data_IF_080594797909
#
_entry.id   IF_080594797909
#
_cell.length_a   1.000
_cell.length_b   1.000
_cell.length_c   1.000
_cell.angle_alpha   90.00
_cell.angle_beta   90.00
_cell.angle_gamma   90.00
#
_symmetry.space_group_name_H-M   'P 1'
#
loop_
_entity.id
_entity.type
_entity.pdbx_description
1 polymer ?
#
# COMPACT_ATOMS: atom_id res chain seq x y z
N UNK A 1 7.30 2.15 -50.03
CA UNK A 1 7.64 0.67 -49.73
C UNK A 1 7.17 0.84 -49.17
N UNK A 2 6.42 -0.42 -48.53
CA UNK A 2 5.58 -0.65 -47.52
C UNK A 2 5.67 -0.58 -46.13
N UNK A 3 5.71 -0.08 -45.13
CA UNK A 3 6.45 -0.29 -43.75
C UNK A 3 6.45 -1.57 -43.52
N UNK A 4 7.85 -1.88 -42.35
CA UNK A 4 7.42 -3.28 -41.64
C UNK A 4 6.16 -3.27 -40.68
N UNK A 5 6.32 -4.57 -40.44
CA UNK A 5 4.74 -4.82 -39.62
C UNK A 5 5.11 -3.71 -38.16
N UNK A 6 6.18 -3.26 -37.39
CA UNK A 6 6.01 -2.76 -35.91
C UNK A 6 5.93 -1.02 -36.78
N UNK A 7 6.60 -0.60 -37.78
CA UNK A 7 6.51 0.47 -38.07
C UNK A 7 4.75 0.99 -38.20
N UNK A 8 4.54 0.14 -39.01
CA UNK A 8 2.53 -0.05 -38.95
C UNK A 8 2.12 -0.06 -37.69
N UNK A 9 2.79 -0.67 -36.85
CA UNK A 9 1.84 -0.87 -35.32
C UNK A 9 2.09 1.02 -34.66
N UNK A 10 3.21 0.94 -34.91
CA UNK A 10 3.59 2.61 -34.54
C UNK A 10 3.09 3.89 -35.15
N UNK A 11 2.34 3.29 -36.41
CA UNK A 11 1.91 4.50 -37.29
C UNK A 11 0.54 4.38 -36.43
N UNK A 12 -0.22 3.68 -36.42
CA UNK A 12 -1.84 2.99 -35.83
C UNK A 12 -1.71 3.14 -34.66
N UNK A 13 -1.29 2.88 -33.79
CA UNK A 13 -0.72 3.81 -32.59
C UNK A 13 -0.91 5.57 -32.45
N UNK A 14 -0.27 6.12 -33.05
CA UNK A 14 -0.01 7.67 -32.98
C UNK A 14 -1.43 7.96 -33.86
N UNK A 15 -2.39 6.93 -34.62
CA UNK A 15 -3.45 7.76 -34.97
C UNK A 15 -4.63 8.30 -33.92
N UNK A 16 -4.81 9.89 -34.25
CA UNK A 16 -5.20 10.69 -33.07
C UNK A 16 -6.88 10.26 -33.14
N UNK A 17 -7.48 9.75 -34.19
CA UNK A 17 -8.91 9.81 -34.29
C UNK A 17 -8.93 8.39 -32.94
N UNK A 18 -8.27 7.62 -32.47
CA UNK A 18 -8.67 6.64 -31.80
C UNK A 18 -7.83 6.32 -30.52
N UNK A 19 -8.65 5.79 -29.68
CA UNK A 19 -8.12 5.59 -28.23
C UNK A 19 -6.97 4.46 -28.56
N UNK A 20 -5.85 5.08 -28.02
CA UNK A 20 -4.34 3.70 -27.76
C UNK A 20 -4.32 3.30 -26.65
N UNK A 21 -4.39 1.82 -26.43
CA UNK A 21 -3.63 1.28 -25.45
C UNK A 21 -2.02 1.19 -25.88
N UNK A 22 -1.05 2.00 -25.41
CA UNK A 22 0.15 1.25 -26.41
C UNK A 22 1.07 0.26 -25.14
N UNK A 23 1.17 -1.02 -25.42
CA UNK A 23 2.19 -1.64 -24.44
C UNK A 23 3.56 -2.33 -25.32
N UNK A 24 4.32 -1.61 -24.84
CA UNK A 24 5.89 -1.70 -25.56
C UNK A 24 6.96 -2.09 -24.63
N UNK A 25 7.79 -3.02 -25.14
CA UNK A 25 8.93 -3.19 -24.41
C UNK A 25 9.73 -1.73 -24.05
N UNK A 26 11.31 -1.70 -23.68
CA UNK A 26 12.19 -0.85 -23.44
C UNK A 26 12.97 -0.68 -25.15
N UNK A 27 13.16 0.49 -25.51
CA UNK A 27 13.66 0.68 -26.80
C UNK A 27 12.97 1.15 -27.93
N UNK A 28 11.37 0.32 -27.40
CA UNK A 28 10.74 0.17 -28.63
C UNK A 28 9.86 1.12 -29.28
N UNK A 29 10.59 2.47 -29.03
CA UNK A 29 9.96 4.04 -29.88
C UNK A 29 8.17 4.44 -29.08
N UNK A 30 8.21 4.21 -27.54
CA UNK A 30 6.92 4.91 -27.50
C UNK A 30 6.76 6.54 -27.01
N UNK A 31 7.71 6.80 -27.13
CA UNK A 31 8.23 8.58 -26.97
C UNK A 31 7.84 8.68 -28.42
N UNK A 32 8.93 8.43 -29.62
CA UNK A 32 8.68 8.27 -30.60
C UNK A 32 6.86 8.45 -31.48
N UNK A 33 6.36 7.58 -30.84
CA UNK A 33 4.50 6.75 -30.72
C UNK A 33 3.68 8.27 -30.35
N UNK A 34 4.48 8.76 -29.48
CA UNK A 34 3.55 9.61 -28.40
C UNK A 34 4.03 11.27 -29.06
N UNK A 35 4.82 11.58 -29.69
CA UNK A 35 5.62 12.44 -29.97
C UNK A 35 4.82 12.98 -31.45
N UNK A 36 4.61 11.67 -32.09
CA UNK A 36 4.08 11.50 -33.58
C UNK A 36 2.67 11.57 -33.60
N UNK A 37 2.14 11.10 -32.35
CA UNK A 37 0.76 11.48 -32.30
C UNK A 37 0.52 13.09 -32.31
N UNK A 38 0.87 13.48 -31.36
CA UNK A 38 0.95 15.13 -30.56
C UNK A 38 1.17 15.72 -32.48
N UNK A 39 2.30 15.75 -33.07
CA UNK A 39 2.57 15.98 -34.16
C UNK A 39 1.24 15.95 -35.16
N UNK A 40 0.62 14.79 -35.26
CA UNK A 40 -0.53 14.50 -36.20
C UNK A 40 -1.77 15.42 -35.73
N UNK A 41 -2.03 15.44 -34.38
CA UNK A 41 -3.35 16.17 -33.89
C UNK A 41 -2.83 18.04 -33.97
N UNK A 42 -1.61 18.15 -33.95
CA UNK A 42 -1.21 19.18 -34.96
C UNK A 42 -1.41 19.73 -36.19
N UNK A 43 -1.32 18.77 -36.82
CA UNK A 43 -1.67 19.13 -38.46
C UNK A 43 -2.89 18.76 -38.70
N UNK A 44 -3.63 18.05 -37.93
CA UNK A 44 -5.16 17.90 -38.07
C UNK A 44 -5.81 19.08 -37.68
N UNK A 45 -5.07 20.43 -37.39
CA UNK A 45 -5.64 21.70 -36.70
C UNK A 45 -6.00 21.73 -35.39
N UNK A 46 -6.14 20.81 -34.96
CA UNK A 46 -5.81 21.03 -33.00
C UNK A 46 -4.50 22.00 -32.70
N UNK A 47 -5.46 22.84 -32.01
CA UNK A 47 -4.36 24.10 -31.45
C UNK A 47 -3.85 23.61 -30.56
N UNK A 48 -2.51 24.00 -30.15
CA UNK A 48 -1.74 23.32 -28.93
C UNK A 48 -1.93 23.76 -28.09
N UNK A 49 -2.56 24.65 -27.47
CA UNK A 49 -2.98 24.75 -26.08
C UNK A 49 -4.02 23.40 -25.56
N UNK A 50 -4.87 23.36 -26.79
CA UNK A 50 -5.63 21.79 -26.78
C UNK A 50 -5.62 20.32 -26.77
N UNK A 51 -4.22 20.21 -26.68
CA UNK A 51 -3.52 19.20 -26.51
C UNK A 51 -2.74 18.90 -24.75
N UNK A 52 -3.25 18.13 -24.11
CA UNK A 52 -2.62 17.76 -22.92
C UNK A 52 -1.83 15.99 -22.96
N UNK A 53 -0.48 16.40 -22.16
CA UNK A 53 0.14 15.41 -22.82
C UNK A 53 0.75 15.62 -21.16
N UNK A 54 0.83 14.23 -20.86
CA UNK A 54 1.40 13.96 -18.88
C UNK A 54 2.09 12.78 -18.84
N UNK A 55 3.00 13.14 -17.83
CA UNK A 55 3.87 12.28 -17.16
C UNK A 55 5.07 12.10 -16.33
N UNK A 56 5.42 11.23 -16.12
CA UNK A 56 5.62 10.79 -14.22
C UNK A 56 6.75 11.99 -13.45
N UNK A 57 7.85 12.28 -15.14
CA UNK A 57 9.04 13.23 -14.57
C UNK A 57 9.23 14.16 -15.37
N UNK A 58 9.61 15.51 -14.54
CA UNK A 58 9.95 16.93 -15.53
C UNK A 58 11.14 16.58 -16.63
N UNK A 59 11.53 15.50 -16.55
CA UNK A 59 12.87 15.79 -17.40
C UNK A 59 12.38 14.71 -18.35
N UNK A 60 11.24 13.77 -18.41
CA UNK A 60 10.96 13.28 -19.65
C UNK A 60 9.46 14.32 -20.05
N UNK A 61 8.99 14.94 -19.52
CA UNK A 61 7.86 16.33 -20.29
C UNK A 61 9.23 17.24 -21.10
N UNK A 62 10.18 17.59 -20.48
CA UNK A 62 11.24 18.62 -21.12
C UNK A 62 12.09 17.56 -22.61
N UNK A 63 12.00 16.25 -22.05
CA UNK A 63 12.47 15.41 -23.29
C UNK A 63 11.80 15.49 -24.68
N UNK A 64 10.15 15.11 -24.32
CA UNK A 64 9.44 15.12 -25.38
C UNK A 64 8.70 16.19 -25.90
N UNK A 65 9.13 17.29 -25.28
CA UNK A 65 8.86 19.15 -25.76
C UNK A 65 9.99 19.06 -26.76
N UNK A 66 10.81 18.63 -26.50
CA UNK A 66 12.36 19.26 -27.11
C UNK A 66 12.29 18.74 -28.52
N UNK A 67 11.79 17.12 -28.31
CA UNK A 67 11.91 16.16 -29.70
C UNK A 67 10.24 16.60 -30.73
N UNK A 68 9.67 17.14 -30.16
CA UNK A 68 8.21 17.70 -30.54
C UNK A 68 8.62 18.85 -31.58
N UNK A 69 9.59 19.94 -30.57
CA UNK A 69 9.66 21.05 -31.13
C UNK A 69 10.52 21.13 -32.10
N UNK A 70 11.67 19.64 -31.99
CA UNK A 70 12.77 19.97 -33.20
C UNK A 70 12.57 19.57 -34.35
N UNK A 71 11.43 18.44 -34.49
CA UNK A 71 10.76 17.79 -35.34
C UNK A 71 9.74 19.02 -36.37
N UNK A 72 9.07 20.00 -35.12
CA UNK A 72 8.11 21.29 -36.20
C UNK A 72 9.24 21.97 -36.69
N UNK A 73 10.54 22.18 -35.88
CA UNK A 73 11.37 23.33 -36.61
C UNK A 73 12.19 22.72 -37.66
N UNK A 74 12.43 21.38 -37.66
CA UNK A 74 13.00 20.60 -39.08
C UNK A 74 11.72 20.94 -40.09
N UNK A 75 10.58 20.70 -39.91
CA UNK A 75 9.78 20.97 -40.91
C UNK A 75 9.50 22.15 -41.68
N UNK A 76 9.63 23.09 -40.53
CA UNK A 76 9.75 24.38 -41.01
C UNK A 76 10.51 24.93 -42.37
N UNK A 77 11.82 24.15 -42.59
CA UNK A 77 13.56 24.57 -43.05
C UNK A 77 13.54 23.30 -44.39
N UNK A 78 12.55 22.58 -44.37
CA UNK A 78 12.56 21.37 -44.95
C UNK A 78 12.46 21.42 -46.66
N UNK A 79 13.06 21.05 -47.84
CA UNK A 79 12.44 21.23 -49.49
C UNK A 79 11.18 20.34 -48.93
N UNK A 80 10.63 21.15 -50.29
CA UNK A 80 8.63 20.46 -50.37
C UNK A 80 8.82 19.13 -50.53
N UNK A 81 9.44 18.51 -51.39
CA UNK A 81 10.13 16.87 -51.15
C UNK A 81 9.89 16.46 -50.34
N UNK A 82 11.29 16.49 -49.12
CA UNK A 82 11.70 16.08 -48.56
C UNK A 82 10.54 15.97 -47.27
N UNK A 83 9.86 17.27 -47.10
CA UNK A 83 8.50 17.79 -45.94
C UNK A 83 7.93 16.34 -46.88
N UNK A 84 7.23 16.38 -47.87
CA UNK A 84 6.08 15.61 -48.35
C UNK A 84 6.11 14.23 -48.05
N UNK A 85 7.48 13.25 -48.27
CA UNK A 85 8.28 12.32 -48.08
C UNK A 85 8.01 11.71 -46.62
N UNK A 86 8.19 13.14 -45.17
CA UNK A 86 8.52 12.75 -44.08
C UNK A 86 6.76 13.01 -43.57
N UNK A 87 6.17 13.58 -43.89
CA UNK A 87 4.58 13.81 -43.81
C UNK A 87 3.95 12.39 -43.92
N UNK A 88 4.43 11.61 -44.92
CA UNK A 88 4.20 9.95 -45.40
C UNK A 88 4.40 9.09 -44.67
N UNK A 89 5.73 9.44 -44.11
CA UNK A 89 5.87 8.38 -43.07
C UNK A 89 5.73 8.42 -41.92
N UNK A 90 5.06 10.19 -41.50
CA UNK A 90 4.35 10.12 -40.16
C UNK A 90 3.10 9.24 -40.30
N UNK A 91 2.48 8.63 -41.41
CA UNK A 91 1.27 8.32 -41.72
C UNK A 91 0.10 8.90 -41.39
N UNK A 92 0.29 10.38 -41.98
CA UNK A 92 -1.19 11.08 -42.48
C UNK A 92 -2.06 10.40 -43.53
N UNK A 93 -3.19 10.45 -43.72
CA UNK A 93 -3.96 9.50 -44.10
C UNK A 93 -4.68 11.18 -45.17
N UNK A 94 -4.51 12.65 -44.87
CA UNK A 94 -4.77 13.57 -45.44
C UNK A 94 -4.00 14.04 -46.87
N UNK A 95 -4.72 14.33 -48.04
CA UNK A 95 -4.08 14.76 -49.08
C UNK A 95 -3.18 15.49 -48.93
N UNK A 96 -1.84 15.27 -48.98
CA UNK A 96 -0.50 16.68 -48.80
C UNK A 96 -0.63 17.13 -50.30
N UNK A 97 -1.52 18.87 -50.26
CA UNK A 97 -1.59 19.27 -51.03
C UNK A 97 -0.86 20.97 -50.43
N UNK A 98 -0.21 21.66 -51.36
CA UNK A 98 0.20 22.83 -50.87
C UNK A 98 0.19 23.73 -49.42
N UNK A 99 -1.44 23.81 -49.65
CA UNK A 99 -1.83 24.33 -48.13
C UNK A 99 -1.72 23.63 -47.06
N UNK A 100 -1.38 22.08 -46.93
CA UNK A 100 -1.10 21.15 -45.84
C UNK A 100 0.12 21.31 -45.67
N UNK A 101 1.34 21.72 -47.11
CA UNK A 101 2.59 21.87 -46.50
C UNK A 101 2.78 23.25 -46.36
N UNK A 102 2.32 24.22 -45.77
CA UNK A 102 2.18 25.47 -45.72
C UNK A 102 1.95 25.53 -44.03
N UNK A 103 0.24 24.85 -43.87
CA UNK A 103 0.26 24.21 -42.91
C UNK A 103 1.19 23.56 -41.59
N UNK A 104 1.88 22.75 -42.16
CA UNK A 104 2.93 21.53 -41.45
C UNK A 104 4.19 22.92 -41.19
N UNK A 105 4.68 24.22 -42.15
CA UNK A 105 5.54 24.92 -41.64
C UNK A 105 5.30 25.87 -40.43
N UNK A 106 3.73 26.46 -40.21
CA UNK A 106 3.52 26.95 -39.43
C UNK A 106 3.45 26.50 -38.06
N UNK A 107 3.36 24.78 -37.89
CA UNK A 107 3.23 24.54 -36.63
C UNK A 107 4.17 24.58 -35.57
N UNK A 108 5.62 25.35 -36.66
CA UNK A 108 6.36 25.53 -34.92
C UNK A 108 6.04 26.75 -34.16
N UNK A 109 6.23 27.88 -35.34
CA UNK A 109 5.40 29.18 -34.39
C UNK A 109 4.30 29.64 -33.75
N UNK A 110 3.29 28.62 -34.21
CA UNK A 110 2.26 28.13 -33.61
C UNK A 110 2.64 27.43 -32.12
N UNK A 111 3.06 26.49 -32.19
CA UNK A 111 3.60 25.84 -30.85
C UNK A 111 4.55 26.81 -30.28
N UNK A 112 5.42 27.30 -30.54
CA UNK A 112 6.37 28.41 -29.86
C UNK A 112 5.58 29.47 -28.88
N UNK A 113 4.76 30.16 -30.37
CA UNK A 113 3.96 31.46 -29.56
C UNK A 113 2.43 31.36 -28.87
N UNK A 114 2.03 29.85 -28.59
CA UNK A 114 0.91 29.20 -27.82
C UNK A 114 1.05 29.80 -26.32
N UNK A 115 0.25 30.91 -25.74
CA UNK A 115 0.02 30.86 -24.05
C UNK A 115 0.09 29.89 -23.61
N UNK A 116 1.29 30.00 -22.49
CA UNK A 116 1.66 29.76 -21.36
C UNK A 116 1.93 28.23 -21.90
N UNK A 117 2.88 28.16 -23.10
CA UNK A 117 3.26 26.79 -23.56
C UNK A 117 2.22 25.20 -23.98
N UNK A 118 3.31 24.55 -24.78
CA UNK A 118 2.10 23.31 -24.54
C UNK A 118 2.10 22.63 -23.47
N UNK A 119 1.29 22.24 -23.10
CA UNK A 119 0.71 21.17 -21.97
C UNK A 119 1.44 19.86 -22.10
N UNK A 120 2.86 19.76 -21.84
CA UNK A 120 2.96 18.81 -21.67
C UNK A 120 4.23 18.82 -20.70
N UNK A 121 3.37 18.02 -19.40
CA UNK A 121 3.98 17.98 -17.88
C UNK A 121 3.79 17.07 -17.13
N UNK A 122 4.02 17.33 -15.80
CA UNK A 122 3.79 16.38 -15.08
C UNK A 122 2.21 16.31 -14.52
N UNK A 123 2.15 14.85 -14.14
CA UNK A 123 0.77 14.72 -13.07
C UNK A 123 0.37 15.85 -12.32
N UNK A 124 1.68 15.95 -11.43
CA UNK A 124 1.50 16.63 -10.01
C UNK A 124 1.48 18.70 -10.71
N UNK A 125 2.56 18.64 -11.73
CA UNK A 125 1.85 19.90 -12.28
C UNK A 125 0.69 20.33 -12.46
N UNK A 126 -0.08 19.37 -13.11
CA UNK A 126 -1.58 19.58 -13.81
C UNK A 126 -2.12 19.76 -12.92
N UNK A 127 -2.13 18.43 -11.80
CA UNK A 127 -3.25 19.01 -10.79
C UNK A 127 -3.26 20.38 -9.81
N UNK A 128 -1.92 20.75 -9.88
CA UNK A 128 -1.74 21.24 -8.89
C UNK A 128 -1.92 22.95 -9.58
N UNK A 129 -2.12 22.65 -11.11
CA UNK A 129 -2.83 23.93 -12.48
C UNK A 129 -4.25 23.58 -11.90
N UNK A 130 -5.12 22.31 -11.79
CA UNK A 130 -5.87 22.49 -11.35
C UNK A 130 -6.54 23.29 -9.95
N UNK A 131 -6.10 22.75 -9.61
CA UNK A 131 -6.03 23.00 -7.92
C UNK A 131 -5.96 24.83 -7.99
N UNK A 132 -5.29 25.43 -8.53
CA UNK A 132 -4.92 27.12 -8.59
C UNK A 132 -6.14 27.55 -9.67
N UNK A 133 -6.83 26.78 -10.35
CA UNK A 133 -8.14 27.40 -10.72
C UNK A 133 -9.23 27.29 -10.29
N UNK A 134 -9.16 26.93 -9.54
CA UNK A 134 -10.42 26.27 -8.57
C UNK A 134 -9.89 26.35 -7.44
N UNK A 135 -9.69 27.17 -6.36
CA UNK A 135 -9.04 26.98 -5.19
C UNK A 135 -10.39 26.79 -4.02
N UNK A 136 -10.85 27.76 -4.35
CA UNK A 136 -12.17 27.66 -3.12
C UNK A 136 -13.25 26.44 -3.11
N UNK A 137 -12.94 25.95 -4.69
CA UNK A 137 -13.51 24.74 -4.43
C UNK A 137 -12.99 23.34 -3.94
N UNK A 138 -11.70 23.33 -4.10
CA UNK A 138 -10.41 22.25 -3.33
C UNK A 138 -10.45 22.75 -1.95
N UNK A 139 -11.01 23.99 -1.40
CA UNK A 139 -10.63 24.30 -0.20
C UNK A 139 -9.07 24.79 0.40
N UNK A 140 -8.44 25.18 -0.67
CA UNK A 140 -7.12 25.78 -0.46
C UNK A 140 -6.58 27.02 -0.53
N UNK A 141 -6.21 27.82 -0.05
CA UNK A 141 -4.76 28.76 -0.16
C UNK A 141 -4.77 29.11 -2.17
N UNK A 142 -5.28 30.07 -2.78
CA UNK A 142 -4.77 30.45 -3.69
C UNK A 142 -3.32 30.63 -3.95
N UNK A 143 -2.42 30.93 -2.88
CA UNK A 143 -1.02 31.43 -3.33
C UNK A 143 -0.78 29.62 -2.08
N UNK A 144 -0.99 28.47 -2.43
CA UNK A 144 -0.20 27.63 -1.65
C UNK A 144 0.56 27.11 -2.33
N UNK A 145 1.79 26.74 -1.59
CA UNK A 145 3.11 26.16 -2.03
C UNK A 145 3.11 24.30 -1.87
N UNK A 146 3.62 23.90 -2.68
CA UNK A 146 4.17 22.37 -2.84
C UNK A 146 4.90 22.40 -1.75
N UNK A 147 4.69 21.47 -0.35
CA UNK A 147 5.48 21.13 0.32
C UNK A 147 6.49 19.94 -0.17
N UNK A 148 7.91 20.26 0.10
CA UNK A 148 8.80 19.29 0.27
C UNK A 148 8.90 17.44 1.74
N UNK A 149 8.61 16.92 1.26
CA UNK A 149 8.62 15.27 2.23
C UNK A 149 9.72 15.95 3.62
N UNK A 150 10.81 16.67 3.82
CA UNK A 150 11.16 16.88 4.83
C UNK A 150 10.63 18.32 5.82
N UNK A 151 9.82 18.49 5.21
CA UNK A 151 9.51 20.31 5.69
C UNK A 151 8.48 19.79 6.30
N UNK A 152 7.44 18.63 5.68
CA UNK A 152 6.59 18.13 6.08
C UNK A 152 6.65 17.11 7.06
N UNK A 153 7.77 16.08 7.02
CA UNK A 153 8.32 15.81 8.12
C UNK A 153 8.59 16.98 9.51
N UNK A 154 9.24 17.78 9.65
CA UNK A 154 9.49 18.38 10.09
C UNK A 154 8.07 19.40 11.38
N UNK A 155 6.90 20.21 9.76
CA UNK A 155 5.92 20.11 10.54
C UNK A 155 5.25 19.26 11.80
N UNK A 156 5.19 17.92 11.55
CA UNK A 156 4.75 17.17 12.15
C UNK A 156 5.03 16.75 13.13
N UNK A 157 6.21 16.98 13.43
CA UNK A 157 6.71 16.73 14.76
C UNK A 157 6.72 17.66 15.59
N UNK A 158 7.04 19.10 14.95
CA UNK A 158 6.60 20.86 15.60
C UNK A 158 5.03 20.56 16.71
N UNK A 159 4.44 19.92 15.23
CA UNK A 159 2.65 19.96 15.91
C UNK A 159 2.72 18.51 17.23
N UNK A 160 3.61 17.38 16.72
CA UNK A 160 3.67 16.68 17.80
C UNK A 160 4.09 17.18 19.28
N UNK A 161 5.00 18.15 18.83
CA UNK A 161 5.65 18.91 20.57
C UNK A 161 4.44 19.84 21.39
N UNK A 162 3.54 20.67 20.02
CA UNK A 162 2.82 21.61 20.92
C UNK A 162 1.78 21.47 21.17
N UNK A 163 1.15 20.01 20.83
CA UNK A 163 0.64 18.79 21.66
C UNK A 163 0.65 18.60 22.83
N UNK A 164 2.14 18.10 22.95
CA UNK A 164 2.77 17.51 24.07
C UNK A 164 2.75 18.57 25.30
N UNK A 165 2.77 19.94 25.08
CA UNK A 165 3.02 20.98 25.82
C UNK A 165 1.70 22.17 25.99
N UNK A 166 1.01 21.23 25.26
CA UNK A 166 -0.05 21.90 25.73
C UNK A 166 -1.57 21.81 25.83
N UNK A 167 -2.82 21.67 25.68
CA UNK A 167 -3.98 21.34 26.12
C UNK A 167 -4.03 19.52 25.28
N UNK A 168 -3.50 18.80 24.76
CA UNK A 168 -3.25 17.56 24.48
C UNK A 168 -2.19 17.08 24.84
N UNK A 169 -1.48 16.97 25.96
CA UNK A 169 -0.65 16.66 26.22
C UNK A 169 -0.59 15.21 27.23
N UNK A 170 -1.87 15.40 27.24
CA UNK A 170 -2.32 13.34 28.40
C UNK A 170 -2.67 12.71 26.47
N UNK A 171 -3.29 13.15 25.28
CA UNK A 171 -2.90 12.52 24.45
C UNK A 171 -1.75 11.62 23.43
N UNK A 172 -1.05 12.81 23.73
CA UNK A 172 0.48 12.19 23.74
C UNK A 172 1.41 11.47 24.54
N UNK A 173 0.78 11.71 26.07
CA UNK A 173 1.29 10.93 27.16
C UNK A 173 0.79 9.12 27.04
N UNK A 174 -0.63 9.31 26.11
CA UNK A 174 -1.30 8.25 26.26
C UNK A 174 -0.06 7.18 25.25
N UNK A 175 -0.15 8.11 23.83
CA UNK A 175 0.49 7.22 22.91
C UNK A 175 1.96 6.92 23.00
N UNK A 176 2.48 7.78 23.73
CA UNK A 176 3.76 7.54 24.15
C UNK A 176 3.90 5.75 25.36
N UNK A 177 3.21 5.51 25.99
CA UNK A 177 3.02 4.36 26.70
C UNK A 177 3.47 3.30 25.56
N UNK A 178 2.59 3.01 24.41
CA UNK A 178 2.53 2.11 23.15
C UNK A 178 3.51 2.43 22.43
N UNK A 179 4.02 3.56 22.52
CA UNK A 179 4.81 3.55 21.02
C UNK A 179 6.28 3.16 21.41
N UNK A 180 7.22 2.60 20.74
CA UNK A 180 8.03 1.79 21.18
C UNK A 180 9.31 1.96 19.85
N UNK A 181 8.88 2.53 18.85
CA UNK A 181 9.46 2.62 17.38
C UNK A 181 10.84 3.90 18.25
N UNK A 182 11.84 4.35 17.35
CA UNK A 182 12.79 5.13 17.15
C UNK A 182 12.36 6.55 16.34
N UNK A 183 11.74 6.35 15.62
CA UNK A 183 11.53 7.58 14.59
C UNK A 183 9.92 7.54 14.55
N UNK A 184 9.53 9.10 15.21
CA UNK A 184 8.06 8.95 15.67
C UNK A 184 7.53 9.91 14.04
N UNK A 185 8.39 10.45 13.54
CA UNK A 185 8.35 11.03 12.42
C UNK A 185 7.41 10.44 10.92
N UNK A 186 8.03 9.35 11.21
CA UNK A 186 7.13 8.02 10.08
C UNK A 186 5.81 7.78 10.41
N UNK A 187 5.63 7.34 11.76
CA UNK A 187 4.02 7.19 12.47
C UNK A 187 3.29 8.25 12.45
N UNK A 188 3.55 9.54 12.51
CA UNK A 188 2.84 10.41 11.94
C UNK A 188 2.58 10.87 10.86
N UNK A 189 3.57 10.30 10.03
CA UNK A 189 3.60 10.78 8.59
C UNK A 189 2.69 9.10 7.55
N UNK A 190 2.24 8.37 8.47
CA UNK A 190 1.41 7.20 8.42
C UNK A 190 0.07 7.56 8.66
N UNK A 191 0.06 8.69 9.76
CA UNK A 191 -1.23 8.71 10.66
C UNK A 191 -1.89 10.53 9.25
N UNK A 192 -1.51 10.96 8.87
CA UNK A 192 -1.42 12.39 8.18
C UNK A 192 -1.41 11.47 6.75
N UNK A 193 -0.75 10.59 6.27
CA UNK A 193 -1.60 9.93 5.33
C UNK A 193 -2.71 8.84 4.96
N UNK A 194 -3.13 8.64 6.29
CA UNK A 194 -4.70 8.12 6.60
C UNK A 194 -5.25 9.07 7.04
N UNK A 195 -5.32 9.91 6.94
CA UNK A 195 -6.46 11.29 7.27
C UNK A 195 -7.59 11.27 7.00
N UNK A 196 -8.32 10.57 6.05
CA UNK A 196 -9.41 10.48 5.31
C UNK A 196 -10.14 9.44 6.49
N UNK A 197 -9.32 8.04 6.95
CA UNK A 197 -9.67 7.20 7.90
C UNK A 197 -10.03 7.61 9.06
N UNK A 198 -9.47 8.83 9.76
CA UNK A 198 -9.64 9.73 11.11
C UNK A 198 -10.94 10.68 10.66
N UNK A 199 -11.55 10.84 9.67
CA UNK A 199 -12.73 12.06 9.71
C UNK A 199 -13.68 10.97 10.58
N UNK A 200 -13.63 10.00 10.34
CA UNK A 200 -15.30 9.21 11.48
C UNK A 200 -14.86 8.74 12.92
N UNK A 201 -15.70 9.72 13.62
CA UNK A 201 -15.25 9.45 14.97
C UNK A 201 -15.74 7.60 14.92
N UNK A 202 -14.86 7.07 15.92
CA UNK A 202 -15.11 5.65 15.96
C UNK A 202 -14.94 5.43 17.83
N UNK A 203 -16.30 4.61 17.65
CA UNK A 203 -16.30 4.47 19.61
C UNK A 203 -15.79 3.55 19.60
N UNK A 204 -16.00 3.10 21.30
CA UNK A 204 -15.54 1.88 21.97
C UNK A 204 -16.36 0.29 21.52
N UNK A 205 -17.65 0.81 21.24
CA UNK A 205 -18.08 -0.25 20.67
C UNK A 205 -18.30 -0.81 18.96
N UNK A 206 -17.74 0.19 18.40
CA UNK A 206 -17.00 0.21 16.79
C UNK A 206 -15.97 -0.87 17.36
N UNK A 207 -14.64 -0.46 17.81
CA UNK A 207 -13.40 -0.88 18.26
C UNK A 207 -13.60 -2.05 18.42
N UNK A 208 -14.48 -2.63 19.75
CA UNK A 208 -14.91 -4.01 20.18
C UNK A 208 -15.28 -5.14 18.93
N UNK A 209 -15.86 -4.73 18.67
CA UNK A 209 -16.81 -5.11 17.42
C UNK A 209 -15.63 -5.74 16.21
N UNK A 210 -14.40 -4.43 16.19
CA UNK A 210 -13.79 -4.51 14.93
C UNK A 210 -12.62 -5.64 15.14
N UNK A 211 -12.08 -5.71 16.76
CA UNK A 211 -11.41 -6.59 17.16
C UNK A 211 -12.21 -8.01 17.82
N UNK A 212 -13.49 -7.84 17.58
CA UNK A 212 -13.83 -9.35 17.93
C UNK A 212 -13.59 -9.62 19.63
N UNK A 213 -13.73 -8.29 20.36
CA UNK A 213 -13.58 -8.18 21.54
C UNK A 213 -14.84 -8.19 21.96
N UNK A 214 -15.21 -8.97 23.19
CA UNK A 214 -16.96 -8.78 23.87
C UNK A 214 -16.59 -7.13 24.83
N UNK A 215 -17.75 -6.41 25.29
CA UNK A 215 -17.68 -5.06 25.74
C UNK A 215 -16.76 -5.32 27.31
N UNK A 216 -16.51 -4.51 27.64
CA UNK A 216 -15.36 -4.34 28.66
C UNK A 216 -14.25 -5.59 28.74
N UNK A 217 -13.78 -5.80 27.43
CA UNK A 217 -12.72 -6.92 27.51
C UNK A 217 -11.44 -6.44 28.25
N UNK A 218 -10.77 -7.98 28.76
CA UNK A 218 -9.65 -7.42 30.11
C UNK A 218 -8.82 -8.51 29.28
N UNK A 219 -7.03 -8.20 29.89
CA UNK A 219 -6.39 -9.03 29.75
C UNK A 219 -6.88 -10.68 30.60
N UNK A 220 -7.47 -10.19 31.56
CA UNK A 220 -7.94 -11.80 32.57
C UNK A 220 -8.61 -12.49 32.12
N UNK A 221 -9.64 -11.92 30.88
CA UNK A 221 -10.12 -13.03 30.51
C UNK A 221 -9.42 -14.52 29.18
N UNK A 222 -8.40 -13.78 29.16
CA UNK A 222 -7.13 -14.81 28.22
C UNK A 222 -7.60 -16.13 29.59
N UNK A 223 -7.35 -15.80 30.32
CA UNK A 223 -7.36 -17.27 31.42
C UNK A 223 -8.07 -17.86 31.24
N UNK A 224 -9.56 -17.32 31.23
CA UNK A 224 -10.82 -17.99 31.50
C UNK A 224 -11.42 -18.57 29.76
N UNK A 225 -10.31 -18.03 29.04
CA UNK A 225 -10.66 -19.05 27.27
C UNK A 225 -9.93 -20.37 27.48
N UNK A 226 -8.49 -20.27 27.99
CA UNK A 226 -7.56 -21.02 28.07
C UNK A 226 -7.95 -22.24 29.40
N UNK A 227 -8.49 -21.95 30.55
CA UNK A 227 -9.03 -22.81 31.30
C UNK A 227 -10.49 -22.77 31.81
N UNK A 228 -11.13 -24.01 31.26
CA UNK A 228 -12.96 -24.44 31.46
C UNK A 228 -12.88 -24.98 32.77
N UNK A 229 -11.71 -25.18 33.41
CA UNK A 229 -11.74 -26.42 35.26
C UNK A 229 -11.87 -28.02 33.91
N UNK A 230 -11.29 -28.86 34.99
CA UNK A 230 -10.71 -30.03 34.97
C UNK A 230 -9.21 -30.06 34.26
N UNK A 231 -8.92 -29.26 34.04
CA UNK A 231 -7.13 -29.28 33.73
C UNK A 231 -5.95 -30.25 34.95
N UNK A 232 -6.00 -29.66 36.03
CA UNK A 232 -5.80 -30.52 36.99
C UNK A 232 -6.19 -31.80 36.64
N UNK A 233 -6.59 -32.40 36.88
CA UNK A 233 -7.42 -33.93 36.59
C UNK A 233 -6.24 -34.34 34.94
N UNK A 234 -7.16 -33.35 34.14
CA UNK A 234 -6.27 -33.63 32.90
C UNK A 234 -5.02 -33.90 32.69
N UNK A 235 -4.11 -33.38 34.04
CA UNK A 235 -2.79 -33.08 34.02
C UNK A 235 -2.04 -34.21 34.96
N UNK A 236 -3.07 -35.13 35.93
CA UNK A 236 -3.08 -35.84 36.22
C UNK A 236 -2.96 -37.48 35.18
N UNK A 237 -4.04 -38.02 34.58
CA UNK A 237 -4.00 -38.24 33.56
C UNK A 237 -3.08 -38.56 32.66
N UNK A 238 -2.77 -37.16 32.08
CA UNK A 238 -1.78 -37.10 31.36
C UNK A 238 -0.29 -37.59 32.01
N UNK A 239 0.03 -37.38 32.97
CA UNK A 239 1.13 -38.06 33.80
C UNK A 239 1.32 -39.07 33.95
N UNK A 240 0.27 -39.88 34.56
CA UNK A 240 0.09 -41.42 34.22
C UNK A 240 0.15 -42.31 32.85
N UNK A 241 -0.54 -41.58 32.13
CA UNK A 241 -0.43 -41.88 30.46
C UNK A 241 1.24 -41.91 29.97
N UNK A 242 1.54 -40.63 30.41
CA UNK A 242 3.34 -40.09 29.78
C UNK A 242 3.98 -41.29 30.46
N UNK A 243 4.11 -42.07 31.50
CA UNK A 243 4.97 -43.55 32.20
C UNK A 243 5.21 -44.21 30.90
N UNK A 244 4.32 -44.64 29.55
CA UNK A 244 4.80 -45.44 28.88
C UNK A 244 4.84 -44.78 27.84
N UNK A 245 5.19 -43.20 27.67
CA UNK A 245 5.52 -42.73 26.47
C UNK A 245 7.06 -42.44 26.54
N UNK A 246 7.77 -41.53 25.20
CA UNK A 246 9.26 -40.78 25.06
C UNK A 246 9.62 -40.16 26.00
N UNK A 247 10.66 -40.37 26.81
CA UNK A 247 11.53 -39.16 28.07
C UNK A 247 10.50 -37.27 27.60
N UNK A 248 10.63 -37.07 26.37
CA UNK A 248 10.12 -36.21 26.03
C UNK A 248 9.01 -35.53 26.61
N UNK A 249 7.93 -36.64 26.39
CA UNK A 249 6.83 -36.12 26.78
C UNK A 249 6.36 -36.31 28.06
N UNK A 250 7.56 -37.21 28.96
CA UNK A 250 7.59 -37.35 30.32
C UNK A 250 7.70 -35.95 31.06
N UNK A 251 8.36 -35.59 30.40
CA UNK A 251 9.22 -33.83 30.73
C UNK A 251 8.04 -33.22 30.58
N UNK A 252 6.96 -33.17 29.67
CA UNK A 252 5.99 -32.43 29.20
C UNK A 252 4.96 -32.45 30.76
N UNK A 253 4.52 -33.26 30.62
CA UNK A 253 3.94 -33.93 31.97
C UNK A 253 4.30 -33.10 33.10
N UNK A 254 5.73 -33.76 33.20
CA UNK A 254 6.16 -33.21 34.77
C UNK A 254 6.48 -31.52 34.65
N UNK A 255 6.21 -30.80 33.86
CA UNK A 255 6.30 -29.54 34.02
C UNK A 255 4.86 -28.54 34.12
N UNK A 256 3.88 -29.51 33.31
CA UNK A 256 2.24 -29.01 33.89
C UNK A 256 2.01 -29.22 34.92
N UNK A 257 2.25 -30.49 35.62
CA UNK A 257 2.01 -31.05 36.92
C UNK A 257 3.07 -30.18 37.96
N UNK A 258 3.84 -29.32 37.86
CA UNK A 258 4.38 -28.73 38.57
C UNK A 258 3.77 -26.91 38.70
N UNK A 259 2.72 -27.22 37.82
CA UNK A 259 2.29 -25.74 37.80
C UNK A 259 0.77 -25.70 38.40
N UNK A 260 0.49 -24.52 39.38
CA UNK A 260 -0.99 -25.03 39.89
C UNK A 260 -2.05 -24.05 38.96
N UNK A 261 -2.75 -25.29 38.74
CA UNK A 261 -4.23 -24.86 37.79
C UNK A 261 -5.52 -24.75 39.02
N UNK A 262 -4.95 -24.68 40.24
CA UNK A 262 -6.52 -24.71 41.11
C UNK A 262 -7.04 -23.12 41.17
N UNK A 263 -6.03 -22.29 40.82
CA UNK A 263 -6.78 -20.79 40.29
C UNK A 263 -5.85 -19.91 38.89
N UNK A 264 -6.10 -20.84 38.01
CA UNK A 264 -5.31 -20.33 36.88
C UNK A 264 -5.57 -18.79 36.26
N UNK A 265 -4.39 -18.32 35.93
CA UNK A 265 -4.36 -16.63 35.94
C UNK A 265 -3.89 -16.26 34.76
N UNK A 266 -3.47 -14.87 34.26
CA UNK A 266 -2.57 -15.03 33.63
C UNK A 266 -0.81 -15.12 33.11
N UNK A 267 -0.12 -15.46 34.59
CA UNK A 267 0.88 -16.16 34.84
C UNK A 267 0.60 -17.88 33.87
N UNK A 268 -0.13 -18.33 35.13
CA UNK A 268 -0.51 -19.40 34.44
C UNK A 268 -0.27 -19.95 33.02
N UNK A 269 -1.29 -19.22 32.39
CA UNK A 269 -1.37 -19.13 30.87
C UNK A 269 0.37 -19.15 30.15
N UNK A 270 0.67 -18.05 30.81
CA UNK A 270 1.91 -17.48 30.31
C UNK A 270 3.30 -18.91 30.73
N UNK A 271 2.88 -19.90 31.71
CA UNK A 271 3.76 -20.75 32.19
C UNK A 271 3.36 -21.88 31.41
N UNK A 272 2.19 -22.55 31.12
CA UNK A 272 1.59 -23.51 30.21
C UNK A 272 1.95 -23.26 28.99
N UNK A 273 2.17 -22.36 28.69
CA UNK A 273 2.43 -22.22 26.72
C UNK A 273 3.30 -22.13 26.16
N UNK A 274 4.80 -22.65 26.52
CA UNK A 274 5.56 -23.41 25.91
C UNK A 274 5.28 -24.83 25.91
N UNK A 275 4.71 -25.57 26.31
CA UNK A 275 4.02 -26.68 26.69
C UNK A 275 3.09 -27.40 25.74
N UNK A 276 2.08 -26.42 25.48
CA UNK A 276 1.00 -26.63 24.88
C UNK A 276 0.85 -26.10 22.74
N UNK A 277 1.74 -24.88 22.96
CA UNK A 277 2.01 -24.16 21.61
C UNK A 277 3.80 -24.15 21.35
N UNK A 278 3.45 -23.77 20.37
CA UNK A 278 5.03 -23.63 19.52
C UNK A 278 4.75 -21.64 20.04
N UNK A 279 6.34 -21.43 19.15
CA UNK A 279 6.96 -20.40 19.37
C UNK A 279 6.34 -18.95 19.02
N UNK A 280 5.47 -19.34 17.93
CA UNK A 280 4.45 -18.41 17.25
C UNK A 280 3.21 -18.16 18.17
N UNK A 281 3.24 -19.38 19.06
CA UNK A 281 1.50 -19.26 19.85
C UNK A 281 0.31 -19.90 19.14
N UNK A 282 1.12 -21.07 17.99
CA UNK A 282 0.25 -21.67 17.21
C UNK A 282 -0.20 -22.68 18.40
N UNK A 283 -0.79 -23.34 17.77
CA UNK A 283 -1.24 -24.88 18.69
C UNK A 283 -0.65 -26.28 18.45
N UNK A 284 -0.30 -26.86 19.26
CA UNK A 284 0.79 -28.33 19.25
C UNK A 284 -0.68 -29.27 18.69
N UNK A 285 -1.97 -29.44 18.92
CA UNK A 285 -2.47 -30.30 18.64
C UNK A 285 -2.03 -30.99 17.42
N UNK A 286 -2.32 -30.56 16.30
CA UNK A 286 -1.91 -30.58 14.49
C UNK A 286 -1.23 -32.18 14.61
N UNK A 287 0.08 -32.14 15.83
CA UNK A 287 1.58 -32.70 15.52
C UNK A 287 1.91 -33.58 16.92
N UNK A 288 1.39 -33.31 17.92
CA UNK A 288 1.56 -33.46 19.30
C UNK A 288 0.76 -34.87 20.23
N UNK A 289 0.79 -35.80 20.21
CA UNK A 289 1.96 -36.31 19.84
C UNK A 289 2.67 -36.77 18.29
N UNK A 290 3.87 -36.94 18.16
CA UNK A 290 4.50 -37.20 16.83
C UNK A 290 3.80 -38.18 16.21
N UNK A 291 3.81 -38.24 15.11
CA UNK A 291 3.22 -39.95 14.63
C UNK A 291 3.71 -40.96 14.58
N UNK A 292 5.53 -40.28 14.50
CA UNK A 292 6.17 -41.61 14.78
C UNK A 292 6.73 -42.02 16.24
N UNK A 293 6.12 -41.50 17.15
CA UNK A 293 6.55 -42.03 18.74
C UNK A 293 5.08 -42.78 19.10
N UNK A 294 5.31 -44.02 18.49
CA UNK A 294 3.99 -45.10 18.39
C UNK A 294 3.57 -45.30 19.77
N UNK A 295 4.67 -45.14 20.81
CA UNK A 295 4.25 -45.60 21.85
C UNK A 295 3.91 -44.65 22.49
N UNK A 296 3.68 -43.29 22.41
CA UNK A 296 3.30 -42.49 23.28
C UNK A 296 1.95 -41.67 22.58
N UNK A 297 1.53 -42.26 21.04
CA UNK A 297 0.55 -41.71 20.40
C UNK A 297 -0.85 -43.03 21.45
N UNK A 298 -0.01 -44.38 21.45
CA UNK A 298 -0.98 -45.46 22.16
C UNK A 298 -1.53 -45.05 23.55
N UNK A 299 -0.27 -44.94 24.14
CA UNK A 299 -0.74 -44.20 25.85
C UNK A 299 -1.54 -42.82 25.70
N UNK A 300 -1.36 -41.86 25.10
CA UNK A 300 -2.32 -40.90 25.26
C UNK A 300 -3.64 -40.92 24.04
N UNK A 301 -3.80 -42.05 23.76
CA UNK A 301 -4.65 -42.12 22.98
C UNK A 301 -6.45 -41.81 23.43
N UNK A 302 -6.52 -42.23 24.88
CA UNK A 302 -7.82 -41.96 25.38
C UNK A 302 -8.16 -40.58 26.33
N UNK A 303 -7.29 -39.71 25.92
CA UNK A 303 -7.04 -38.27 26.55
C UNK A 303 -6.96 -37.19 26.02
N UNK A 304 -6.41 -37.74 24.71
CA UNK A 304 -5.85 -37.21 23.38
C UNK A 304 -6.67 -35.88 23.05
N UNK A 305 -7.76 -36.14 22.97
CA UNK A 305 -8.56 -35.20 22.39
C UNK A 305 -8.86 -33.74 23.44
N UNK A 306 -8.72 -34.47 25.16
CA UNK A 306 -9.51 -33.37 25.73
C UNK A 306 -7.77 -32.60 26.06
N UNK A 307 -6.18 -33.11 25.70
CA UNK A 307 -5.63 -32.34 25.85
C UNK A 307 -5.12 -31.24 24.37
N UNK A 308 -5.59 -31.69 23.71
CA UNK A 308 -6.01 -30.86 21.99
C UNK A 308 -6.55 -30.01 21.90
N UNK A 309 -8.04 -30.09 22.90
CA UNK A 309 -8.93 -28.86 22.98
C UNK A 309 -8.23 -28.29 24.21
N UNK A 310 -7.73 -28.16 24.86
CA UNK A 310 -6.98 -27.00 25.55
C UNK A 310 -5.53 -26.83 25.24
N UNK A 311 -4.99 -27.08 24.44
CA UNK A 311 -3.86 -26.50 23.25
C UNK A 311 -4.55 -25.84 22.57
N UNK A 312 -5.39 -25.93 21.59
CA UNK A 312 -6.78 -25.36 20.69
C UNK A 312 -6.88 -23.96 21.81
N UNK A 313 -8.03 -24.49 22.74
CA UNK A 313 -7.82 -23.30 23.81
C UNK A 313 -6.81 -22.11 24.11
N UNK A 314 -6.31 -22.35 24.80
CA UNK A 314 -4.70 -21.71 25.02
C UNK A 314 -4.22 -21.32 23.68
N UNK A 315 -4.04 -21.46 22.81
CA UNK A 315 -3.56 -20.76 21.33
C UNK A 315 -5.10 -19.67 21.09
N UNK A 316 -6.13 -19.67 21.06
CA UNK A 316 -7.17 -18.91 21.29
C UNK A 316 -6.93 -17.97 22.56
N UNK A 317 -6.73 -18.10 23.28
CA UNK A 317 -6.24 -17.14 24.53
C UNK A 317 -5.33 -15.91 23.84
N UNK A 318 -4.10 -16.69 23.43
CA UNK A 318 -3.56 -15.89 22.70
C UNK A 318 -3.48 -14.98 21.52
N UNK A 319 -4.50 -15.14 20.95
CA UNK A 319 -5.12 -14.67 19.73
C UNK A 319 -6.34 -13.58 20.38
N UNK A 320 -6.77 -13.75 21.25
CA UNK A 320 -7.54 -12.99 22.01
C UNK A 320 -6.75 -11.84 23.09
N UNK A 321 -5.63 -12.15 23.37
CA UNK A 321 -4.47 -11.49 24.24
C UNK A 321 -3.98 -10.20 22.99
N UNK A 322 -3.56 -10.54 21.70
CA UNK A 322 -2.97 -9.77 20.77
C UNK A 322 -4.65 -8.83 20.50
N UNK A 323 -5.80 -9.40 19.96
CA UNK A 323 -6.50 -8.44 19.96
C UNK A 323 -7.05 -7.05 20.97
N UNK A 324 -6.93 -7.82 22.20
CA UNK A 324 -7.55 -6.63 23.32
C UNK A 324 -5.64 -5.70 23.36
N UNK A 325 -4.32 -6.34 22.92
CA UNK A 325 -3.36 -5.52 23.06
C UNK A 325 -3.47 -4.50 21.80
N UNK A 326 -4.00 -4.97 20.31
CA UNK A 326 -4.23 -4.50 19.20
C UNK A 326 -5.42 -2.90 19.27
N UNK A 327 -6.24 -3.31 20.46
CA UNK A 327 -7.82 -2.54 20.85
C UNK A 327 -7.15 -1.43 21.39
N UNK A 328 -6.35 -1.82 22.83
CA UNK A 328 -5.59 -0.68 23.48
C UNK A 328 -5.01 0.49 22.92
N UNK A 329 -3.84 -0.14 22.02
CA UNK A 329 -3.13 0.42 20.96
C UNK A 329 -3.95 1.36 20.40
N UNK A 330 -4.94 1.28 19.30
CA UNK A 330 -5.73 1.47 18.58
C UNK A 330 -6.51 2.45 19.34
N UNK A 331 -7.13 2.48 20.94
CA UNK A 331 -7.90 3.40 21.47
C UNK A 331 -6.93 4.63 22.03
N UNK A 332 -5.68 4.22 22.03
CA UNK A 332 -4.59 5.46 22.27
C UNK A 332 -4.76 6.57 21.03
N UNK A 333 -5.16 6.31 20.03
CA UNK A 333 -4.92 7.29 18.53
C UNK A 333 -6.29 7.88 18.85
N UNK A 334 -7.40 7.79 19.43
CA UNK A 334 -8.77 8.21 19.37
C UNK A 334 -9.36 9.06 20.65
#
# INVERSE_FOLDING_TARGET
MKPNDATARQIEAADPTQSTWLSANAGSGKTRVLTDRVARLLLAGTRPENVLCLTYTKAAASEMQNRLFQRLGEWAMMPKAALRDQLVELGTEALIDDDYLSNARTLFASAIETPGGLKIQTIHSFCAGVLRRFPLEAEVSPQFKEMEDRAAQLLREEVLNEMAEGEHADVVAGLARYYTGAEIGNFLGAITGRKSAFRTETDDSKLTKTFKLPNRATRHDAAQIAFIGGEESLVDDLVDACKNATKSYQTVAAKLKAIDLTSPNLDTLYAVSPMLLYADKSSKSRNWPQSNHKSSVEALAHIIDDVHAWMDRAAAAFDYLNSVGAYEKTKALF
#
